data_IF_139371958054
#
_entry.id   IF_139371958054
#
_cell.length_a   1.000
_cell.length_b   1.000
_cell.length_c   1.000
_cell.angle_alpha   90.00
_cell.angle_beta   90.00
_cell.angle_gamma   90.00
#
_symmetry.space_group_name_H-M   'P 1'
#
loop_
_entity.id
_entity.type
_entity.pdbx_description
1 polymer ?
#
# COMPACT_ATOMS: atom_id res chain seq x y z
N UNK A 1 14.14 -33.83 10.76
CA UNK A 1 13.94 -32.37 9.74
C UNK A 1 13.56 -31.10 10.55
N UNK A 2 14.05 -29.96 9.72
CA UNK A 2 14.55 -28.89 10.84
C UNK A 2 13.41 -28.03 10.86
N UNK A 3 13.42 -27.48 12.18
CA UNK A 3 12.54 -26.49 12.50
C UNK A 3 12.12 -25.90 11.44
N UNK A 4 12.78 -24.75 10.69
CA UNK A 4 12.70 -24.24 10.07
C UNK A 4 11.91 -25.17 8.52
N UNK A 5 12.21 -25.53 7.71
CA UNK A 5 11.36 -26.53 6.92
C UNK A 5 9.85 -27.38 7.41
N UNK A 6 9.77 -27.45 8.58
CA UNK A 6 8.58 -27.94 9.28
C UNK A 6 7.35 -26.47 9.24
N UNK A 7 8.37 -25.90 9.77
CA UNK A 7 6.93 -24.57 9.81
C UNK A 7 6.40 -23.74 8.89
N UNK A 8 7.45 -23.68 7.88
CA UNK A 8 6.99 -23.34 6.71
C UNK A 8 6.50 -24.04 5.92
N UNK A 9 6.11 -25.21 5.96
CA UNK A 9 5.48 -26.41 5.75
C UNK A 9 4.12 -26.30 5.67
N UNK A 10 4.28 -25.96 7.07
CA UNK A 10 2.68 -25.95 7.91
C UNK A 10 1.91 -24.49 7.75
N UNK A 11 2.98 -23.80 7.80
CA UNK A 11 1.94 -22.46 7.16
C UNK A 11 1.89 -22.01 6.13
N UNK A 12 2.30 -23.10 4.87
CA UNK A 12 1.92 -22.78 3.62
C UNK A 12 3.41 -21.91 2.94
N UNK A 13 3.80 -21.29 3.19
CA UNK A 13 4.65 -20.41 2.32
C UNK A 13 6.01 -20.27 3.20
N UNK A 14 6.91 -19.54 2.45
CA UNK A 14 8.61 -19.46 2.65
C UNK A 14 8.58 -18.36 3.94
N UNK A 15 8.92 -18.01 4.69
CA UNK A 15 9.01 -17.27 5.93
C UNK A 15 10.23 -16.23 5.56
N UNK A 16 10.31 -15.07 5.75
CA UNK A 16 11.24 -14.46 5.81
C UNK A 16 12.61 -14.48 6.96
N UNK A 17 13.50 -14.20 6.32
CA UNK A 17 14.33 -14.57 7.36
C UNK A 17 14.29 -13.46 8.70
N UNK A 18 13.74 -12.43 8.57
CA UNK A 18 13.76 -11.05 9.45
C UNK A 18 13.07 -11.52 10.53
N UNK A 19 11.39 -12.00 9.96
CA UNK A 19 10.63 -13.06 10.59
C UNK A 19 11.05 -13.82 11.62
N UNK A 20 11.90 -14.82 11.31
CA UNK A 20 12.62 -15.91 12.16
C UNK A 20 13.38 -14.85 13.20
N UNK A 21 13.99 -13.71 12.69
CA UNK A 21 15.11 -12.97 13.90
C UNK A 21 14.59 -12.50 15.16
N UNK A 22 13.06 -12.29 14.32
CA UNK A 22 12.01 -11.40 15.53
C UNK A 22 11.50 -12.79 16.29
N UNK A 23 11.19 -14.14 15.61
CA UNK A 23 10.63 -14.87 16.83
C UNK A 23 11.42 -15.83 17.69
N UNK A 24 12.66 -15.69 17.30
CA UNK A 24 13.64 -15.79 17.63
C UNK A 24 14.14 -14.96 19.13
N UNK A 25 13.58 -13.64 19.09
CA UNK A 25 13.93 -12.45 20.20
C UNK A 25 13.16 -12.51 20.86
N UNK A 26 11.67 -13.34 20.63
CA UNK A 26 10.60 -13.42 21.73
C UNK A 26 10.82 -14.72 21.97
N UNK A 27 11.59 -15.53 21.65
CA UNK A 27 11.66 -16.68 22.52
C UNK A 27 11.25 -18.08 22.09
N UNK A 28 10.47 -17.64 21.38
CA UNK A 28 9.75 -18.95 20.53
C UNK A 28 10.84 -19.65 19.79
N UNK A 29 11.60 -19.41 19.04
CA UNK A 29 12.54 -20.40 18.89
C UNK A 29 13.47 -21.32 19.72
N UNK A 30 13.50 -20.29 20.99
CA UNK A 30 14.47 -21.05 21.73
C UNK A 30 13.16 -21.71 22.46
N UNK A 31 12.16 -21.60 23.20
CA UNK A 31 11.24 -22.75 23.66
C UNK A 31 11.32 -24.09 22.83
N UNK A 32 10.90 -24.23 21.71
CA UNK A 32 10.90 -25.60 20.72
C UNK A 32 12.38 -26.17 21.03
N UNK A 33 13.23 -25.24 21.21
CA UNK A 33 14.86 -25.97 21.23
C UNK A 33 14.99 -26.30 22.25
N UNK A 34 14.46 -26.41 23.19
CA UNK A 34 15.01 -26.47 25.09
C UNK A 34 13.40 -27.34 25.00
N UNK A 35 12.65 -27.63 24.53
CA UNK A 35 11.37 -28.40 25.23
C UNK A 35 11.85 -29.93 25.50
N UNK A 36 12.11 -30.65 26.70
CA UNK A 36 12.55 -31.91 26.73
C UNK A 36 11.62 -32.83 26.69
N UNK A 37 10.14 -32.56 26.91
CA UNK A 37 9.45 -33.68 26.08
C UNK A 37 8.53 -33.48 24.94
N UNK A 38 7.90 -34.29 24.27
CA UNK A 38 7.22 -34.48 23.06
C UNK A 38 5.76 -33.27 22.92
N UNK A 39 5.74 -34.07 24.33
CA UNK A 39 4.32 -32.69 24.70
C UNK A 39 5.00 -31.28 24.31
N UNK A 40 5.77 -30.80 25.51
CA UNK A 40 6.12 -29.16 25.33
C UNK A 40 6.82 -28.89 23.75
N UNK A 41 7.26 -29.96 23.51
CA UNK A 41 7.73 -29.95 21.88
C UNK A 41 7.13 -28.99 20.97
N UNK A 42 5.48 -30.03 21.25
CA UNK A 42 4.58 -30.02 19.82
C UNK A 42 3.92 -28.26 20.46
N UNK A 43 3.66 -28.25 21.82
CA UNK A 43 3.34 -26.89 21.97
C UNK A 43 3.61 -26.07 21.33
N UNK A 44 5.39 -25.85 22.01
CA UNK A 44 6.18 -24.62 21.31
C UNK A 44 6.30 -24.47 19.62
N UNK A 45 6.22 -26.14 18.84
CA UNK A 45 5.85 -25.35 17.77
C UNK A 45 4.14 -24.97 17.48
N UNK A 46 3.95 -25.19 17.72
CA UNK A 46 2.17 -24.67 17.79
C UNK A 46 1.96 -23.17 18.34
N UNK A 47 2.86 -22.81 19.38
CA UNK A 47 2.94 -21.24 19.37
C UNK A 47 3.74 -20.73 18.43
N UNK A 48 4.62 -21.21 17.76
CA UNK A 48 5.77 -20.53 16.99
C UNK A 48 4.93 -20.62 15.69
N UNK A 49 4.32 -21.52 14.83
CA UNK A 49 3.42 -21.57 14.14
C UNK A 49 2.53 -20.21 13.87
N UNK A 50 1.28 -19.95 15.35
CA UNK A 50 0.41 -18.98 15.08
C UNK A 50 1.23 -17.96 15.22
N UNK A 51 2.42 -17.81 16.32
CA UNK A 51 2.73 -16.52 15.90
C UNK A 51 3.55 -15.98 14.82
N UNK A 52 3.54 -16.83 13.50
CA UNK A 52 3.88 -16.51 11.71
C UNK A 52 2.84 -16.68 11.44
N UNK A 53 1.28 -17.35 11.46
CA UNK A 53 -0.07 -16.84 11.10
C UNK A 53 -0.37 -15.71 11.44
N UNK A 54 -0.24 -15.52 12.11
CA UNK A 54 -0.83 -14.02 13.05
C UNK A 54 0.32 -12.81 11.93
N UNK A 55 1.37 -12.91 11.81
CA UNK A 55 2.69 -12.38 10.82
C UNK A 55 2.04 -12.01 9.90
N UNK A 56 2.00 -13.24 9.73
CA UNK A 56 0.74 -13.30 7.90
C UNK A 56 -0.31 -12.39 7.63
N UNK A 57 -1.14 -12.71 8.33
CA UNK A 57 -2.29 -11.52 8.90
C UNK A 57 -2.05 -10.73 8.68
N UNK A 58 -1.39 -10.23 9.37
CA UNK A 58 -0.71 -8.91 9.99
C UNK A 58 0.27 -8.51 8.49
N UNK A 59 0.44 -9.32 7.60
CA UNK A 59 0.91 -8.58 6.79
C UNK A 59 0.26 -8.45 5.11
N UNK A 60 -0.69 -9.43 5.20
CA UNK A 60 -1.87 -8.89 4.23
C UNK A 60 -2.72 -8.04 4.76
N UNK A 61 -2.52 -7.47 5.91
CA UNK A 61 -3.25 -6.71 6.90
C UNK A 61 -1.86 -4.95 6.75
N UNK A 62 -0.79 -5.19 6.49
CA UNK A 62 0.21 -3.67 5.79
C UNK A 62 -0.84 -3.20 4.75
N UNK A 63 -0.57 -1.79 5.30
CA UNK A 63 -1.31 -0.63 3.66
C UNK A 63 0.53 -1.30 3.24
N UNK A 64 0.10 -1.16 2.45
CA UNK A 64 1.07 -1.17 1.30
C UNK A 64 0.93 0.01 0.70
N UNK A 65 2.67 0.56 0.33
CA UNK A 65 3.17 1.90 0.12
C UNK A 65 1.81 2.80 -0.86
N UNK A 66 0.94 3.50 -0.10
CA UNK A 66 0.06 4.36 -0.91
C UNK A 66 0.86 5.53 -1.51
N UNK A 67 0.66 5.14 -3.02
CA UNK A 67 0.83 5.97 -4.01
C UNK A 67 -0.36 6.47 -4.11
N UNK A 68 -0.73 8.21 -3.81
CA UNK A 68 -1.95 8.73 -3.46
C UNK A 68 -1.14 10.29 -4.57
N UNK A 69 -2.33 10.35 -5.70
CA UNK A 69 -2.07 11.77 -6.53
C UNK A 69 -2.86 12.84 -5.70
N UNK A 70 -1.74 14.16 -5.37
CA UNK A 70 -2.43 15.32 -5.02
C UNK A 70 -2.80 16.49 -6.65
N UNK A 71 -3.38 17.39 -6.18
CA UNK A 71 -3.00 18.15 -7.60
C UNK A 71 -2.91 19.35 -7.49
N UNK A 72 -1.34 19.90 -8.71
CA UNK A 72 -1.32 20.90 -8.54
C UNK A 72 -2.29 21.37 -9.53
N UNK A 73 -3.07 22.50 -8.80
CA UNK A 73 -3.75 23.98 -9.73
C UNK A 73 -3.00 25.13 -10.00
N UNK A 74 -2.26 25.40 -10.10
CA UNK A 74 -1.03 26.18 -10.32
C UNK A 74 -1.62 26.90 -11.81
N UNK A 75 -1.51 28.34 -12.50
CA UNK A 75 -1.51 28.41 -13.87
C UNK A 75 -0.59 27.62 -14.49
N UNK A 76 0.60 27.78 -14.21
CA UNK A 76 1.63 26.88 -14.95
C UNK A 76 1.05 25.35 -14.71
N UNK A 77 0.72 24.87 -13.91
CA UNK A 77 0.06 23.34 -14.16
C UNK A 77 -1.11 22.91 -15.18
N UNK A 78 -1.85 24.29 -15.28
CA UNK A 78 -3.18 24.28 -16.00
C UNK A 78 -2.43 24.58 -17.47
N UNK A 79 -1.15 25.35 -17.43
CA UNK A 79 -0.86 25.67 -18.99
C UNK A 79 -0.28 24.34 -19.66
N UNK A 80 0.67 23.51 -18.44
CA UNK A 80 1.70 22.66 -19.20
C UNK A 80 0.32 21.31 -19.72
N UNK A 81 -1.16 20.84 -18.52
CA UNK A 81 -2.15 19.77 -18.90
C UNK A 81 -2.23 20.48 -20.09
N UNK A 82 -3.16 21.65 -20.34
CA UNK A 82 -3.27 22.69 -22.12
C UNK A 82 -2.25 22.06 -23.39
N UNK A 83 -0.81 21.98 -22.92
CA UNK A 83 -0.12 22.23 -23.87
C UNK A 83 0.09 20.52 -24.19
N UNK A 84 -0.33 19.95 -23.30
CA UNK A 84 -0.25 18.35 -23.47
C UNK A 84 -1.06 17.75 -23.78
N UNK A 85 -2.37 18.35 -23.15
CA UNK A 85 -3.72 17.86 -24.69
C UNK A 85 -3.61 17.75 -25.80
N UNK A 86 -2.94 19.20 -26.03
CA UNK A 86 -3.04 19.78 -27.52
C UNK A 86 -2.10 19.31 -28.31
N UNK A 87 -0.93 18.51 -27.47
CA UNK A 87 -0.31 17.91 -28.33
C UNK A 87 -0.53 16.42 -28.68
N UNK A 88 -1.22 15.94 -27.61
CA UNK A 88 -2.08 14.20 -27.77
C UNK A 88 -2.80 14.38 -28.71
N UNK A 89 -3.59 15.51 -28.73
CA UNK A 89 -5.12 15.92 -29.76
C UNK A 89 -4.19 15.56 -31.01
N UNK A 90 -3.49 16.73 -31.92
CA UNK A 90 -2.80 16.74 -32.90
C UNK A 90 -1.32 15.33 -33.10
N UNK A 91 -1.20 14.54 -32.29
CA UNK A 91 -0.78 13.08 -32.49
C UNK A 91 -1.67 12.14 -32.52
N UNK A 92 -2.79 11.90 -31.93
CA UNK A 92 -3.84 10.93 -31.79
C UNK A 92 -4.33 10.47 -33.71
N UNK A 93 -4.72 11.70 -34.39
CA UNK A 93 -5.00 12.15 -35.41
C UNK A 93 -4.07 10.83 -36.22
N UNK A 94 -3.42 11.53 -35.99
CA UNK A 94 -2.23 10.39 -37.30
C UNK A 94 -1.69 9.52 -36.61
N UNK A 95 -1.72 8.65 -35.41
CA UNK A 95 -1.36 7.59 -34.91
C UNK A 95 -1.92 6.68 -35.56
N UNK A 96 -1.02 5.34 -35.92
CA UNK A 96 -1.07 4.50 -36.61
C UNK A 96 -1.08 3.15 -35.72
N UNK A 97 -1.81 2.08 -36.24
CA UNK A 97 -1.32 0.11 -35.48
C UNK A 97 -0.28 0.34 -34.86
N UNK A 98 0.08 0.38 -33.77
CA UNK A 98 1.57 0.01 -33.52
C UNK A 98 1.84 1.31 -32.35
N UNK A 99 1.62 1.92 -32.50
CA UNK A 99 1.54 3.76 -31.89
C UNK A 99 0.97 3.76 -30.17
N UNK A 100 1.45 4.06 -29.26
CA UNK A 100 1.11 4.40 -28.15
C UNK A 100 -0.44 5.16 -28.22
N UNK A 101 -0.62 6.39 -29.19
CA UNK A 101 -1.97 7.09 -29.00
C UNK A 101 -3.18 6.16 -30.26
N UNK A 102 -2.66 5.04 -30.71
CA UNK A 102 -3.63 4.83 -31.71
C UNK A 102 -4.61 4.22 -30.91
N UNK A 103 -5.28 4.09 -29.53
CA UNK A 103 -6.13 3.13 -28.77
C UNK A 103 -7.32 4.76 -28.96
N UNK A 104 -6.59 5.50 -28.49
CA UNK A 104 -7.32 6.88 -28.22
C UNK A 104 -8.44 6.85 -29.97
N UNK A 105 -7.03 6.93 -30.67
CA UNK A 105 -7.86 7.48 -32.36
C UNK A 105 -8.46 5.91 -32.09
N UNK A 106 -8.48 4.83 -32.27
CA UNK A 106 -9.64 4.28 -32.72
C UNK A 106 -11.13 4.30 -31.57
N UNK A 107 -11.16 4.93 -30.48
CA UNK A 107 -12.14 5.46 -29.58
C UNK A 107 -12.73 6.42 -30.19
N UNK A 108 -12.33 7.34 -30.69
CA UNK A 108 -12.52 8.46 -31.16
C UNK A 108 -13.43 8.46 -32.30
N UNK A 109 -12.53 7.77 -33.46
CA UNK A 109 -13.30 7.11 -34.65
C UNK A 109 -14.69 6.06 -34.61
N UNK A 110 -14.32 4.93 -33.74
CA UNK A 110 -15.29 4.13 -33.35
C UNK A 110 -16.68 3.64 -32.82
N UNK A 111 -16.26 4.54 -32.01
CA UNK A 111 -17.23 5.08 -30.83
C UNK A 111 -17.74 6.23 -30.38
N UNK A 112 -16.72 7.35 -30.56
CA UNK A 112 -17.71 8.48 -30.65
C UNK A 112 -17.95 9.17 -31.81
N UNK A 113 -17.46 8.66 -32.74
CA UNK A 113 -17.83 8.92 -33.91
C UNK A 113 -17.62 10.80 -34.54
N UNK A 114 -16.40 11.32 -33.46
CA UNK A 114 -16.09 13.06 -33.86
C UNK A 114 -16.90 13.54 -32.56
N UNK A 115 -17.91 12.29 -31.81
CA UNK A 115 -18.43 13.71 -31.01
C UNK A 115 -18.53 13.43 -29.78
N UNK A 116 -18.01 14.49 -29.02
CA UNK A 116 -17.78 14.05 -27.75
C UNK A 116 -18.43 13.72 -26.65
N UNK A 117 -18.62 13.08 -25.39
CA UNK A 117 -19.48 12.45 -24.34
C UNK A 117 -19.38 14.37 -23.73
N UNK A 118 -20.77 14.77 -23.31
CA UNK A 118 -20.25 15.62 -21.87
C UNK A 118 -20.28 15.40 -20.75
N UNK A 119 -19.60 15.63 -20.15
CA UNK A 119 -18.70 15.33 -18.93
C UNK A 119 -19.92 14.77 -17.56
N UNK A 120 -21.20 14.94 -17.74
CA UNK A 120 -22.16 14.72 -16.80
C UNK A 120 -22.76 12.93 -17.63
N UNK A 121 -22.28 13.32 -18.54
CA UNK A 121 -22.58 12.05 -19.75
C UNK A 121 -21.91 11.14 -19.31
N UNK A 122 -20.44 11.20 -18.47
CA UNK A 122 -19.53 9.80 -18.81
C UNK A 122 -19.78 8.64 -17.62
N UNK A 123 -20.59 8.49 -17.47
CA UNK A 123 -20.65 7.46 -16.23
C UNK A 123 -21.70 7.19 -16.84
N UNK A 124 -23.04 7.56 -17.59
CA UNK A 124 -23.82 7.01 -18.61
C UNK A 124 -23.63 6.31 -19.65
N UNK A 125 -22.44 6.87 -20.23
CA UNK A 125 -21.47 6.63 -21.51
C UNK A 125 -20.87 4.95 -20.75
N UNK A 126 -20.21 5.00 -19.66
CA UNK A 126 -19.10 3.85 -19.28
C UNK A 126 -20.13 2.86 -18.98
N UNK A 127 -21.36 3.09 -18.56
CA UNK A 127 -22.66 2.17 -18.18
C UNK A 127 -23.21 1.29 -19.64
N UNK A 128 -23.50 2.02 -20.46
CA UNK A 128 -24.01 1.61 -21.62
C UNK A 128 -23.10 0.50 -22.85
N UNK A 129 -21.90 1.37 -22.00
CA UNK A 129 -20.40 -0.16 -23.16
C UNK A 129 -20.23 -1.11 -22.00
N UNK A 130 -20.81 -1.69 -20.92
CA UNK A 130 -20.37 -2.73 -20.22
C UNK A 130 -20.44 -3.96 -20.73
N UNK A 131 -20.99 -3.95 -21.70
CA UNK A 131 -21.69 -5.18 -22.42
C UNK A 131 -20.85 -5.48 -23.90
N UNK A 132 -20.42 -4.64 -24.05
CA UNK A 132 -19.62 -4.55 -25.63
C UNK A 132 -18.39 -5.50 -25.29
N UNK A 133 -18.16 -6.04 -26.72
CA UNK A 133 -16.61 -6.52 -27.03
C UNK A 133 -17.25 -8.38 -25.98
N UNK A 134 -16.20 -8.95 -26.08
CA UNK A 134 -15.86 -10.01 -25.46
C UNK A 134 -15.58 -10.50 -24.30
N UNK A 135 -15.90 -11.20 -22.96
CA UNK A 135 -15.02 -11.54 -21.88
C UNK A 135 -13.64 -11.21 -22.15
N UNK A 136 -12.67 -10.44 -21.41
CA UNK A 136 -11.25 -11.01 -22.08
C UNK A 136 -11.07 -12.40 -21.47
N UNK A 137 -10.14 -12.79 -22.12
CA UNK A 137 -9.87 -14.56 -21.56
C UNK A 137 -8.68 -14.50 -20.60
N UNK A 138 -8.31 -13.07 -19.78
CA UNK A 138 -7.20 -12.75 -19.01
C UNK A 138 -7.19 -14.33 -18.00
N UNK A 139 -6.69 -15.05 -17.90
CA UNK A 139 -6.73 -16.32 -16.73
C UNK A 139 -5.42 -15.91 -16.28
N UNK A 140 -5.41 -15.25 -15.26
CA UNK A 140 -4.14 -15.30 -14.25
C UNK A 140 -3.62 -16.69 -13.74
N UNK A 141 -2.90 -17.14 -13.99
CA UNK A 141 -2.27 -18.84 -13.65
C UNK A 141 -1.21 -18.04 -12.91
N UNK A 142 -1.54 -18.49 -11.25
CA UNK A 142 -0.59 -18.48 -10.47
C UNK A 142 0.00 -19.98 -10.32
N UNK A 143 1.97 -19.86 -10.95
CA UNK A 143 2.20 -20.82 -11.38
C UNK A 143 3.18 -21.90 -10.15
N UNK A 144 3.87 -23.42 -9.92
CA UNK A 144 4.55 -23.89 -9.12
C UNK A 144 5.49 -23.10 -8.76
N UNK A 145 6.07 -22.93 -8.45
CA UNK A 145 7.73 -22.14 -7.58
C UNK A 145 8.86 -22.67 -8.68
N UNK A 146 8.78 -23.91 -9.20
CA UNK A 146 9.60 -24.82 -10.05
C UNK A 146 9.39 -24.14 -11.48
N UNK A 147 8.05 -24.01 -11.72
CA UNK A 147 7.42 -23.44 -13.48
C UNK A 147 7.66 -21.98 -13.56
N UNK A 148 7.22 -21.58 -12.48
CA UNK A 148 7.09 -19.94 -11.91
C UNK A 148 9.12 -19.40 -12.61
N UNK A 149 10.01 -20.25 -12.19
CA UNK A 149 11.75 -19.90 -12.23
C UNK A 149 12.09 -20.33 -13.75
N UNK A 150 11.68 -21.51 -14.11
CA UNK A 150 11.48 -21.42 -15.43
C UNK A 150 11.15 -20.61 -16.47
N UNK A 151 9.82 -20.43 -16.55
CA UNK A 151 9.01 -19.29 -17.22
C UNK A 151 10.05 -17.64 -17.14
N UNK A 152 10.12 -17.42 -15.93
CA UNK A 152 10.71 -16.25 -15.80
C UNK A 152 12.29 -16.49 -17.12
N UNK A 153 13.10 -17.29 -16.48
CA UNK A 153 14.15 -17.43 -17.26
C UNK A 153 14.21 -18.00 -18.85
N UNK A 154 13.02 -18.53 -19.26
CA UNK A 154 12.50 -18.34 -20.56
C UNK A 154 12.47 -17.27 -21.68
N UNK A 155 11.40 -16.44 -20.46
CA UNK A 155 11.26 -14.67 -21.08
C UNK A 155 12.20 -14.09 -21.03
N UNK A 156 13.21 -14.42 -19.69
CA UNK A 156 14.25 -13.15 -20.41
C UNK A 156 15.35 -13.66 -21.29
N UNK A 157 15.36 -14.96 -21.76
CA UNK A 157 15.73 -15.27 -23.17
C UNK A 157 15.29 -15.56 -24.49
N UNK A 158 14.22 -14.77 -24.44
CA UNK A 158 13.27 -14.71 -25.72
C UNK A 158 12.98 -16.02 -26.03
N UNK A 159 12.73 -17.15 -25.24
CA UNK A 159 12.68 -18.83 -25.79
C UNK A 159 11.06 -18.84 -25.66
N UNK A 160 10.18 -19.01 -26.16
CA UNK A 160 8.38 -19.74 -26.30
C UNK A 160 8.64 -20.56 -24.86
N UNK A 161 7.66 -20.33 -23.98
CA UNK A 161 7.48 -21.21 -22.95
C UNK A 161 6.28 -22.31 -23.00
N UNK A 162 6.29 -23.70 -23.14
CA UNK A 162 4.90 -24.40 -22.43
C UNK A 162 5.13 -24.52 -21.19
N UNK A 163 3.60 -24.48 -20.74
CA UNK A 163 3.23 -24.54 -19.55
C UNK A 163 2.17 -25.90 -19.46
N UNK A 164 2.38 -26.79 -18.80
CA UNK A 164 2.08 -27.74 -18.37
C UNK A 164 0.48 -27.71 -17.53
N UNK A 165 -0.53 -28.61 -17.90
CA UNK A 165 -1.67 -28.20 -17.03
C UNK A 165 -1.24 -28.89 -15.22
N UNK A 166 -0.62 -29.33 -15.03
CA UNK A 166 0.25 -29.66 -13.52
C UNK A 166 0.68 -28.76 -12.52
N UNK A 167 1.73 -27.86 -13.71
CA UNK A 167 1.93 -26.94 -13.50
C UNK A 167 1.24 -25.78 -12.87
N UNK A 168 0.10 -25.67 -12.81
CA UNK A 168 -1.14 -24.33 -12.50
C UNK A 168 -1.44 -24.93 -10.92
N UNK A 169 -0.96 -23.83 -9.67
CA UNK A 169 -1.41 -24.14 -8.27
C UNK A 169 -3.14 -23.32 -8.38
N UNK A 170 -2.92 -22.36 -9.19
CA UNK A 170 -4.75 -21.77 -9.09
C UNK A 170 -4.95 -20.84 -10.76
N UNK A 171 -5.90 -21.06 -11.35
CA UNK A 171 -6.24 -20.35 -12.08
C UNK A 171 -7.64 -19.26 -11.83
N UNK A 172 -7.20 -18.06 -12.20
CA UNK A 172 -8.26 -16.98 -11.40
C UNK A 172 -8.17 -16.21 -12.98
N UNK A 173 -9.81 -15.91 -13.16
CA UNK A 173 -10.30 -15.21 -14.12
C UNK A 173 -10.15 -13.74 -13.86
N UNK A 174 -9.17 -13.21 -14.61
CA UNK A 174 -8.81 -11.24 -14.39
C UNK A 174 -9.46 -10.83 -15.43
N UNK A 175 -10.13 -9.52 -15.28
CA UNK A 175 -10.61 -8.36 -15.84
C UNK A 175 -9.86 -7.59 -15.78
N UNK A 176 -9.43 -6.95 -16.66
CA UNK A 176 -9.66 -5.47 -16.45
C UNK A 176 -10.07 -4.31 -15.92
N UNK A 177 -9.99 -3.25 -15.56
CA UNK A 177 -11.03 -2.43 -14.70
C UNK A 177 -10.63 -0.75 -15.18
N UNK A 178 -11.92 -0.18 -15.02
CA UNK A 178 -11.74 1.23 -14.90
C UNK A 178 -12.31 1.95 -13.52
N UNK A 179 -11.95 3.12 -13.00
CA UNK A 179 -11.89 3.54 -12.17
C UNK A 179 -12.74 4.86 -12.68
N UNK A 180 -13.94 5.07 -12.38
CA UNK A 180 -14.12 6.39 -12.26
C UNK A 180 -15.23 6.94 -11.55
N UNK A 181 -16.13 7.93 -10.93
CA UNK A 181 -16.51 8.27 -10.39
C UNK A 181 -16.75 7.72 -8.78
N UNK A 182 -15.66 7.58 -8.16
CA UNK A 182 -15.74 5.82 -7.16
C UNK A 182 -16.60 4.38 -7.78
N UNK A 183 -16.78 4.67 -8.92
CA UNK A 183 -17.39 2.78 -9.44
C UNK A 183 -15.78 2.38 -10.38
N UNK A 184 -16.97 1.13 -10.36
CA UNK A 184 -15.75 -0.02 -11.07
C UNK A 184 -16.24 -0.54 -11.93
N UNK A 185 -15.69 0.03 -13.29
CA UNK A 185 -15.98 -0.78 -14.56
C UNK A 185 -15.28 -1.81 -14.79
N UNK A 186 -15.72 -3.20 -15.10
CA UNK A 186 -15.56 -4.40 -16.00
C UNK A 186 -14.85 -3.63 -17.45
N UNK A 187 -13.94 -4.19 -18.37
CA UNK A 187 -13.45 -4.16 -19.95
C UNK A 187 -13.19 -5.68 -20.08
N UNK A 188 -13.90 -5.69 -21.21
CA UNK A 188 -14.23 -6.45 -22.01
C UNK A 188 -13.17 -6.13 -23.76
N UNK A 189 -12.47 -7.39 -23.88
CA UNK A 189 -12.11 -7.20 -24.84
C UNK A 189 -12.02 -7.11 -26.13
N UNK A 190 -11.98 -6.16 -26.97
CA UNK A 190 -12.41 -5.59 -28.57
C UNK A 190 -13.85 -4.46 -28.04
N UNK A 191 -14.33 -4.13 -26.58
CA UNK A 191 -15.17 -3.65 -26.59
C UNK A 191 -15.04 -1.67 -26.64
N UNK A 192 -15.93 -0.91 -26.29
CA UNK A 192 -15.66 0.28 -26.26
C UNK A 192 -14.70 0.78 -24.97
N UNK A 193 -15.22 0.11 -23.91
CA UNK A 193 -14.33 0.06 -22.81
C UNK A 193 -12.77 -0.56 -22.77
N UNK A 194 -12.68 -1.63 -23.49
CA UNK A 194 -11.34 -1.92 -23.74
C UNK A 194 -10.77 -0.72 -24.45
N UNK A 195 -10.89 -0.38 -25.60
CA UNK A 195 -10.45 0.96 -26.42
C UNK A 195 -10.18 2.21 -25.39
N UNK A 196 -11.09 2.43 -24.30
CA UNK A 196 -11.22 3.41 -23.67
C UNK A 196 -9.77 2.99 -22.55
N UNK A 197 -9.72 1.92 -21.79
CA UNK A 197 -8.87 1.38 -20.67
C UNK A 197 -7.44 1.83 -21.40
N UNK A 198 -6.89 0.70 -23.06
CA UNK A 198 -5.74 1.53 -23.75
C UNK A 198 -5.31 2.74 -23.80
N UNK A 199 -6.86 3.90 -24.26
CA UNK A 199 -6.24 5.17 -24.40
C UNK A 199 -5.97 5.68 -23.27
N UNK A 200 -6.51 5.39 -21.81
CA UNK A 200 -6.06 5.58 -20.58
C UNK A 200 -5.03 5.66 -19.90
N UNK A 201 -4.59 4.38 -19.93
CA UNK A 201 -3.57 3.71 -19.45
C UNK A 201 -2.51 4.82 -20.48
N UNK A 202 -2.72 4.67 -21.48
CA UNK A 202 -1.04 5.42 -22.72
C UNK A 202 -1.05 7.16 -22.24
N UNK A 203 -2.36 7.60 -22.14
CA UNK A 203 -2.33 9.10 -21.60
C UNK A 203 -2.08 9.31 -20.04
N UNK A 204 -2.53 8.14 -19.15
CA UNK A 204 -1.45 8.38 -17.87
C UNK A 204 -0.24 8.21 -17.91
N UNK A 205 0.28 7.16 -18.73
CA UNK A 205 2.06 7.09 -18.87
C UNK A 205 2.44 8.17 -19.55
N UNK A 206 1.65 8.87 -20.97
CA UNK A 206 2.76 9.74 -21.27
C UNK A 206 2.64 11.01 -20.62
N UNK A 207 1.44 11.49 -20.03
CA UNK A 207 1.37 12.44 -19.35
C UNK A 207 0.76 13.01 -17.85
N UNK A 208 1.06 11.50 -17.17
CA UNK A 208 1.19 11.48 -15.54
C UNK A 208 -0.23 12.30 -15.42
N UNK A 209 -1.16 11.98 -16.51
CA UNK A 209 -2.39 12.18 -15.69
C UNK A 209 -3.19 11.08 -15.09
N UNK A 210 -4.00 11.61 -13.84
CA UNK A 210 -5.01 10.40 -13.40
C UNK A 210 -5.53 9.61 -14.16
N UNK A 211 -6.61 8.19 -13.89
CA UNK A 211 -7.16 7.74 -14.18
C UNK A 211 -8.42 8.16 -15.27
N UNK A 212 -8.93 8.95 -13.75
CA UNK A 212 -10.31 10.01 -14.20
C UNK A 212 -9.85 11.18 -15.39
N UNK A 213 -9.20 11.58 -14.75
CA UNK A 213 -8.72 12.85 -16.25
C UNK A 213 -8.40 12.11 -17.48
N UNK A 214 -7.98 11.09 -17.61
CA UNK A 214 -7.25 10.40 -19.14
C UNK A 214 -9.01 10.14 -19.30
N UNK A 215 -9.54 9.13 -18.65
CA UNK A 215 -11.08 9.23 -19.35
C UNK A 215 -11.82 10.09 -19.59
N UNK A 216 -12.01 11.17 -18.72
CA UNK A 216 -12.78 12.52 -19.34
C UNK A 216 -12.16 13.27 -20.60
N UNK A 217 -10.77 13.49 -20.36
CA UNK A 217 -9.99 13.87 -21.72
C UNK A 217 -10.06 13.04 -23.35
N UNK A 218 -10.25 11.62 -23.02
CA UNK A 218 -10.64 10.44 -23.93
C UNK A 218 -11.90 10.72 -24.23
N UNK A 219 -12.91 11.18 -23.81
CA UNK A 219 -14.60 10.50 -24.13
C UNK A 219 -14.82 11.94 -23.87
N UNK A 220 -14.69 13.02 -23.36
CA UNK A 220 -14.74 14.35 -23.70
C UNK A 220 -14.64 15.86 -24.27
N UNK A 221 -12.96 15.40 -24.58
CA UNK A 221 -11.98 16.31 -24.75
C UNK A 221 -11.68 17.26 -23.63
N UNK A 222 -12.26 17.09 -22.25
CA UNK A 222 -11.87 17.93 -21.00
C UNK A 222 -10.49 17.70 -20.96
N UNK A 223 -9.45 18.86 -20.63
CA UNK A 223 -8.38 19.31 -20.27
C UNK A 223 -8.32 18.79 -18.83
N UNK A 224 -7.10 18.25 -18.10
CA UNK A 224 -7.42 18.17 -16.90
C UNK A 224 -7.15 19.73 -15.91
N UNK A 225 -7.88 19.97 -15.04
CA UNK A 225 -7.45 21.32 -14.36
C UNK A 225 -6.10 21.40 -13.48
N UNK A 226 -5.36 20.50 -14.08
CA UNK A 226 -3.73 20.66 -13.22
C UNK A 226 -2.84 19.46 -13.78
N UNK A 227 -1.97 19.13 -13.05
CA UNK A 227 -0.99 18.39 -13.16
C UNK A 227 -1.19 17.28 -11.69
N UNK A 228 -1.55 15.90 -12.40
CA UNK A 228 -1.05 15.19 -10.97
C UNK A 228 0.08 15.06 -10.40
N UNK A 229 0.16 15.00 -9.26
CA UNK A 229 1.53 15.03 -8.36
C UNK A 229 1.35 14.17 -7.61
N UNK A 230 2.33 12.90 -7.96
CA UNK A 230 2.44 11.27 -7.16
C UNK A 230 3.44 12.20 -5.76
N UNK A 231 2.81 11.29 -4.54
CA UNK A 231 3.25 11.68 -3.40
C UNK A 231 3.44 10.30 -2.88
N UNK A 232 4.54 9.76 -1.83
CA UNK A 232 4.84 8.51 -1.94
C UNK A 232 5.13 8.25 -0.14
N UNK A 233 4.56 8.65 0.82
CA UNK A 233 4.53 8.09 1.96
C UNK A 233 4.73 7.05 2.65
N UNK A 234 6.42 6.92 2.61
CA UNK A 234 7.08 5.54 3.58
C UNK A 234 7.40 5.60 4.85
N UNK A 235 6.96 4.35 5.78
CA UNK A 235 6.72 4.97 7.04
C UNK A 235 7.78 3.10 7.61
N UNK A 236 9.17 3.79 8.27
CA UNK A 236 9.82 2.90 8.82
C UNK A 236 9.94 3.00 10.01
N UNK A 237 9.17 1.57 10.09
CA UNK A 237 9.45 1.19 11.66
C UNK A 237 10.61 0.98 12.24
N UNK A 238 11.77 0.30 11.27
CA UNK A 238 12.89 0.14 12.05
C UNK A 238 14.02 1.56 12.32
N UNK A 239 13.63 2.29 12.03
CA UNK A 239 14.29 3.33 11.79
C UNK A 239 13.83 5.18 12.72
N UNK A 240 11.98 4.69 13.29
CA UNK A 240 11.21 5.66 13.68
C UNK A 240 11.22 6.89 12.92
N UNK A 241 11.24 6.46 11.38
CA UNK A 241 11.51 7.75 10.86
C UNK A 241 9.91 7.70 9.73
N UNK A 242 9.06 8.65 9.57
CA UNK A 242 8.53 9.05 8.50
C UNK A 242 9.14 9.34 7.79
N UNK A 243 9.19 9.07 5.93
CA UNK A 243 9.57 9.46 4.81
C UNK A 243 8.33 10.30 3.86
N UNK A 244 8.15 11.37 3.92
CA UNK A 244 6.99 11.63 2.32
C UNK A 244 8.46 12.24 1.08
N UNK A 245 7.55 11.17 0.26
CA UNK A 245 8.39 11.53 -0.59
C UNK A 245 7.49 11.87 -1.80
N UNK A 246 7.52 13.52 -2.40
CA UNK A 246 6.70 13.72 -2.92
C UNK A 246 7.57 14.26 -4.77
N UNK A 247 7.09 13.62 -5.63
CA UNK A 247 7.23 13.50 -7.10
C UNK A 247 6.84 14.88 -7.85
N UNK A 248 7.46 16.33 -7.99
CA UNK A 248 6.73 17.09 -8.64
C UNK A 248 8.12 17.02 -9.53
N UNK A 249 7.24 18.04 -10.62
CA UNK A 249 7.79 18.26 -11.77
C UNK A 249 9.17 19.34 -11.68
N UNK A 250 10.24 19.06 -12.76
CA UNK A 250 11.62 20.21 -11.98
C UNK A 250 11.17 21.81 -12.22
N UNK A 251 10.23 21.69 -13.15
CA UNK A 251 10.03 23.45 -12.79
C UNK A 251 9.43 23.68 -11.62
N UNK A 252 8.57 23.09 -10.89
CA UNK A 252 7.58 23.56 -9.66
C UNK A 252 8.59 24.87 -8.90
N UNK A 253 7.99 25.76 -8.43
CA UNK A 253 8.85 26.43 -7.73
C UNK A 253 8.61 26.15 -5.91
N UNK A 254 10.05 26.21 -5.21
CA UNK A 254 9.70 25.75 -3.89
C UNK A 254 9.11 26.16 -2.88
N UNK A 255 8.04 27.39 -2.99
CA UNK A 255 6.91 27.56 -2.24
C UNK A 255 5.97 26.83 -2.49
N UNK A 256 6.20 26.35 -3.51
CA UNK A 256 4.97 25.15 -4.34
C UNK A 256 5.03 23.92 -3.43
N UNK A 257 6.43 23.50 -3.71
CA UNK A 257 6.51 21.82 -2.86
C UNK A 257 6.45 21.81 -1.57
N UNK A 258 6.42 23.24 -0.85
CA UNK A 258 6.30 23.54 0.25
C UNK A 258 4.59 23.16 0.88
N UNK A 259 3.90 23.68 0.21
CA UNK A 259 2.55 24.11 0.28
C UNK A 259 2.27 22.76 -0.02
N UNK A 260 2.31 21.96 -0.85
CA UNK A 260 1.79 20.85 -1.38
C UNK A 260 2.57 19.48 0.00
N UNK A 261 3.61 20.04 0.12
CA UNK A 261 3.98 18.75 1.55
C UNK A 261 3.13 19.49 3.01
N UNK A 262 3.03 20.77 2.84
CA UNK A 262 1.94 21.18 3.85
C UNK A 262 0.58 20.76 3.54
N UNK A 263 -0.26 20.69 2.70
CA UNK A 263 -1.31 19.80 2.31
C UNK A 263 -1.35 18.26 2.80
N UNK A 264 -0.61 18.13 1.81
CA UNK A 264 -0.22 15.59 2.17
C UNK A 264 -0.11 15.86 3.97
N UNK A 265 0.95 16.66 4.64
CA UNK A 265 0.68 16.43 5.82
C UNK A 265 -0.16 16.74 7.22
N UNK A 266 -1.07 17.89 6.10
CA UNK A 266 -2.74 18.10 6.99
C UNK A 266 -3.63 17.08 6.58
N UNK A 267 -3.72 16.14 5.20
CA UNK A 267 -4.71 14.75 4.59
C UNK A 267 -4.10 13.91 5.79
N UNK A 268 -2.78 13.56 5.78
CA UNK A 268 -2.14 13.03 6.92
C UNK A 268 -2.67 12.97 8.37
N UNK A 269 -2.41 14.56 9.09
CA UNK A 269 -2.97 15.09 10.48
C UNK A 269 -4.20 14.69 10.77
N UNK A 270 -5.24 14.63 9.84
CA UNK A 270 -6.45 14.28 10.10
C UNK A 270 -6.43 13.12 10.46
N UNK A 271 -6.00 11.58 10.24
CA UNK A 271 -5.69 10.64 11.38
C UNK A 271 -5.12 10.30 12.36
N UNK A 272 -4.32 11.98 12.66
CA UNK A 272 -3.33 11.17 14.16
C UNK A 272 -3.02 12.81 15.07
N UNK A 273 -4.36 13.15 15.77
CA UNK A 273 -4.17 13.47 17.28
C UNK A 273 -4.38 12.37 18.40
N UNK A 274 -3.27 12.11 18.61
CA UNK A 274 -2.89 11.45 19.81
C UNK A 274 -4.02 11.64 20.64
N UNK A 275 -5.44 10.53 20.79
CA UNK A 275 -6.59 11.05 21.60
C UNK A 275 -5.64 10.17 22.63
N UNK A 276 -5.71 10.44 23.80
CA UNK A 276 -5.93 9.74 25.19
C UNK A 276 -4.24 9.64 25.81
N UNK A 277 -3.89 9.59 25.35
CA UNK A 277 -2.33 10.01 25.97
C UNK A 277 -1.35 11.03 26.29
N UNK A 278 -1.42 11.40 27.23
CA UNK A 278 -0.42 12.19 27.59
C UNK A 278 1.06 12.57 27.31
N UNK A 279 1.91 13.22 27.77
CA UNK A 279 2.99 13.29 27.25
C UNK A 279 4.27 12.60 28.20
N UNK A 280 3.36 13.01 29.80
CA UNK A 280 3.95 12.24 31.15
C UNK A 280 3.76 11.19 30.80
N UNK A 281 2.44 10.58 30.20
CA UNK A 281 2.06 9.20 30.18
C UNK A 281 3.17 8.63 29.16
N UNK A 282 3.53 8.83 28.37
CA UNK A 282 4.65 8.85 27.52
C UNK A 282 5.94 8.41 27.75
N UNK A 283 6.69 9.41 28.14
CA UNK A 283 7.37 9.12 29.11
C UNK A 283 7.61 7.98 30.03
N UNK A 284 6.92 8.25 30.93
CA UNK A 284 6.47 7.21 32.14
C UNK A 284 6.74 5.92 31.84
N UNK A 285 5.87 5.53 30.57
CA UNK A 285 6.01 4.14 30.48
C UNK A 285 7.28 3.53 29.63
N UNK A 286 7.61 4.74 28.64
CA UNK A 286 9.14 4.72 27.82
C UNK A 286 10.52 4.19 29.37
N UNK A 287 10.43 4.91 30.55
CA UNK A 287 10.92 5.13 31.37
C UNK A 287 10.79 3.33 31.84
N UNK A 288 9.75 2.99 32.59
CA UNK A 288 9.25 1.95 32.81
C UNK A 288 10.31 0.08 31.81
N UNK A 289 10.11 0.26 30.50
CA UNK A 289 10.30 -0.37 29.66
C UNK A 289 11.29 -0.39 29.55
N UNK A 290 12.26 1.09 30.00
CA UNK A 290 13.77 0.85 29.89
C UNK A 290 14.34 0.11 31.06
N UNK A 291 14.01 0.36 31.70
CA UNK A 291 14.34 0.24 33.47
C UNK A 291 13.59 -1.18 33.46
N UNK A 292 13.10 -2.01 33.04
CA UNK A 292 12.74 -3.08 33.02
C UNK A 292 13.49 -3.91 32.25
N UNK A 293 14.30 -3.79 30.81
CA UNK A 293 14.73 -4.33 30.39
C UNK A 293 16.29 -4.36 30.64
N UNK A 294 16.74 -3.61 31.78
CA UNK A 294 18.11 -3.43 32.67
C UNK A 294 17.65 -4.25 33.74
N UNK A 295 16.65 -4.57 34.50
CA UNK A 295 16.29 -4.88 35.24
C UNK A 295 15.16 -5.64 35.40
N UNK A 296 14.90 -7.20 34.58
CA UNK A 296 13.82 -7.89 34.18
C UNK A 296 12.95 -7.71 35.67
N UNK A 297 13.52 -8.27 36.67
CA UNK A 297 12.76 -8.31 38.15
C UNK A 297 11.93 -7.34 39.12
N UNK A 298 12.69 -5.89 38.48
CA UNK A 298 11.80 -5.18 39.16
C UNK A 298 11.00 -4.98 39.27
N UNK A 299 10.48 -4.71 40.86
CA UNK A 299 9.17 -4.34 41.11
C UNK A 299 8.45 -3.28 40.97
N UNK A 300 7.37 -2.79 40.75
CA UNK A 300 6.60 -1.70 40.59
C UNK A 300 6.99 -0.87 42.00
N UNK A 301 7.17 -0.72 43.21
CA UNK A 301 7.77 -0.12 43.88
C UNK A 301 9.12 0.68 43.76
N UNK A 302 9.75 -0.50 43.12
CA UNK A 302 11.29 0.05 42.66
C UNK A 302 11.35 0.94 41.41
N UNK A 303 10.44 0.85 40.22
CA UNK A 303 10.34 1.69 39.23
C UNK A 303 9.95 2.93 39.77
N UNK A 304 8.75 2.84 40.61
CA UNK A 304 8.08 4.04 40.96
C UNK A 304 9.42 4.99 42.12
N UNK A 305 10.18 4.60 42.92
CA UNK A 305 11.54 4.93 43.72
C UNK A 305 12.29 5.64 42.88
N UNK A 306 12.70 4.71 41.45
CA UNK A 306 13.73 5.02 40.80
C UNK A 306 13.57 6.57 39.93
N UNK A 307 11.55 6.22 39.27
CA UNK A 307 11.50 7.27 38.53
C UNK A 307 11.74 8.64 39.31
N UNK A 308 10.85 8.80 40.64
CA UNK A 308 11.02 9.71 41.61
C UNK A 308 12.21 10.43 41.83
N UNK A 309 13.52 8.92 41.64
CA UNK A 309 14.66 10.02 41.89
C UNK A 309 15.24 10.52 40.77
N UNK A 310 14.87 10.48 39.81
CA UNK A 310 15.45 10.76 38.23
C UNK A 310 14.62 12.00 37.91
N UNK A 311 14.00 12.05 38.19
CA UNK A 311 12.41 13.05 37.77
C UNK A 311 11.78 13.68 39.17
N UNK A 312 12.85 14.66 39.93
CA UNK A 312 11.89 15.18 40.86
C UNK A 312 11.02 16.28 40.89
N UNK A 313 10.96 16.93 39.88
CA UNK A 313 9.91 17.89 39.76
C UNK A 313 8.43 17.29 39.02
N UNK A 314 8.60 15.82 38.94
CA UNK A 314 7.17 15.62 38.65
C UNK A 314 7.29 14.14 39.43
N UNK A 315 7.66 13.82 40.90
CA UNK A 315 7.40 12.96 41.50
C UNK A 315 5.97 12.37 41.65
N UNK A 316 5.54 11.14 41.94
CA UNK A 316 4.33 10.28 41.90
C UNK A 316 4.14 10.17 43.34
N UNK A 317 3.06 10.74 43.26
CA UNK A 317 2.02 10.62 44.48
C UNK A 317 1.76 9.21 44.68
N UNK A 318 1.64 8.59 45.63
CA UNK A 318 1.10 6.77 46.06
C UNK A 318 -0.37 7.03 45.32
N UNK A 319 -1.22 7.58 45.20
CA UNK A 319 -2.56 7.66 44.36
C UNK A 319 -2.16 8.23 43.22
N UNK A 320 -1.43 8.78 42.74
CA UNK A 320 -1.40 8.99 41.04
C UNK A 320 0.27 7.10 41.02
N UNK A 321 0.85 7.04 41.24
CA UNK A 321 1.38 5.76 40.84
C UNK A 321 0.39 4.08 40.94
N UNK A 322 -0.37 4.43 42.16
CA UNK A 322 -1.73 3.33 41.89
C UNK A 322 -2.31 3.47 40.87
N UNK A 323 -2.99 4.32 40.03
CA UNK A 323 -3.19 4.67 39.04
C UNK A 323 -2.58 4.34 37.92
N UNK A 324 -1.38 4.41 37.60
CA UNK A 324 -1.05 4.18 36.91
C UNK A 324 -0.11 2.73 36.50
N UNK A 325 0.26 2.31 37.51
CA UNK A 325 -0.19 0.81 38.59
C UNK A 325 -1.02 -0.01 37.71
N UNK A 326 -2.29 0.23 37.75
CA UNK A 326 -3.79 -0.60 37.78
C UNK A 326 -4.03 -0.92 36.32
N UNK A 327 -3.86 1.04 35.80
CA UNK A 327 -3.66 0.82 34.18
C UNK A 327 -2.68 0.78 33.12
N UNK A 328 -1.41 0.30 33.52
CA UNK A 328 -0.49 -0.02 33.30
C UNK A 328 -0.75 -0.74 31.93
N UNK A 329 -0.76 -2.10 31.72
CA UNK A 329 -1.23 -2.94 30.57
C UNK A 329 -2.17 -2.22 29.82
N UNK A 330 -3.19 -1.32 30.26
CA UNK A 330 -4.51 -0.73 29.41
C UNK A 330 -3.60 0.38 28.84
N UNK A 331 -2.90 1.02 29.34
CA UNK A 331 -1.81 1.79 28.70
C UNK A 331 -0.74 1.77 27.45
N UNK A 332 -0.28 0.74 27.69
CA UNK A 332 -0.13 -0.31 27.14
C UNK A 332 -0.13 -1.01 25.84
N UNK A 333 -1.08 -1.50 26.07
CA UNK A 333 -2.35 -1.56 24.74
C UNK A 333 -2.74 -0.44 23.96
N UNK A 334 -3.45 0.90 25.04
CA UNK A 334 -3.68 2.09 24.14
C UNK A 334 -2.15 2.42 22.94
N UNK A 335 -1.38 2.63 23.65
CA UNK A 335 0.17 2.95 22.94
C UNK A 335 0.34 2.26 22.20
N UNK A 336 0.64 0.86 22.22
CA UNK A 336 0.63 0.11 20.67
C UNK A 336 -0.73 0.08 20.28
N UNK A 337 -1.95 -0.31 20.67
CA UNK A 337 -2.94 0.45 19.31
C UNK A 337 -2.95 1.32 18.19
N UNK A 338 -2.30 2.61 18.95
CA UNK A 338 -2.09 3.91 18.66
C UNK A 338 -0.88 3.53 17.62
N UNK A 339 0.26 3.48 18.52
CA UNK A 339 0.98 2.60 17.09
C UNK A 339 0.99 1.64 16.07
N UNK A 340 -0.05 1.14 16.46
CA UNK A 340 -0.86 0.00 15.46
C UNK A 340 -2.08 1.13 14.17
N UNK A 341 -2.30 1.81 14.67
CA UNK A 341 -3.61 2.72 13.64
C UNK A 341 -2.71 3.42 13.48
N UNK A 342 -1.57 4.16 13.85
CA UNK A 342 -0.14 5.17 13.47
C UNK A 342 -0.07 4.27 11.71
N UNK A 343 0.12 2.98 12.62
CA UNK A 343 1.15 1.59 11.15
C UNK A 343 -0.15 1.17 10.51
N UNK A 344 -1.31 0.82 10.72
CA UNK A 344 -2.30 0.66 9.94
C UNK A 344 -2.89 1.65 9.10
N UNK A 345 -2.89 2.74 9.45
CA UNK A 345 -3.52 4.80 9.09
C UNK A 345 -3.11 4.67 7.72
N UNK A 346 -1.79 4.63 7.78
CA UNK A 346 -1.06 4.31 6.61
C UNK A 346 -1.65 3.76 5.03
#
# INVERSE_FOLDING_TARGET
MDIKSFVEQRVGVPIPLEWWREAARGGFVRKVKEAKTREAKREALEDLIAHFQWRLEQAKREPQAQSRHIFSHTALARAFAAIQAREVSNLAILAKQGDTLYPLRVLREKYLQGVFVPVDGVQGWLQHHLTDGQPLPSTRLTLTPEAETRVLQALQQGQPVEIQPSEFVRVEQYCETLHYGGRVYPVRFDGALWWLWQASRALMRLCGWTESDAIEFALCNRVPEGLALEYRAEWSLSAGLAFLSVRVPLYTPPEEVAQLYAQVRRELKHKARYKGVSEFTARFVHFVECYRLERPEATWKEVIAEWNRQNPAEMLSPKQAHGLITHYNRTLALIAQQVLVEAWGS
#
